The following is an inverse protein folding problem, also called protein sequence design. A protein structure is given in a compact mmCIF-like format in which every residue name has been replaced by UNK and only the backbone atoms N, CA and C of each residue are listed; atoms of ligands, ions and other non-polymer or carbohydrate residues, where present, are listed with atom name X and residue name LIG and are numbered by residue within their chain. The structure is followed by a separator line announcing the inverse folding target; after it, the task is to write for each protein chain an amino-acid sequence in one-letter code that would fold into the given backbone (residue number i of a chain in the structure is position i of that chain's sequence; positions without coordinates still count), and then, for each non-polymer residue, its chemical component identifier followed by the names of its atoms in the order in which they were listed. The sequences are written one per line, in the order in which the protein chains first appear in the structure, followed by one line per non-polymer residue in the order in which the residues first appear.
data_IF_875559439930
#
_entry.id   IF_875559439930
#
_cell.length_a   1.000
_cell.length_b   1.000
_cell.length_c   1.000
_cell.angle_alpha   90.00
_cell.angle_beta   90.00
_cell.angle_gamma   90.00
#
_symmetry.space_group_name_H-M   'P 1'
#
loop_
_entity.id
_entity.type
_entity.pdbx_description
1 polymer ?
#
# COMPACT_ATOMS: atom_id res chain seq x y z
N UNK A 1 -5.02 -4.44 -26.89
CA UNK A 1 -3.72 -3.39 -27.47
C UNK A 1 -4.40 -2.23 -28.58
N UNK A 2 -5.45 -2.28 -28.56
CA UNK A 2 -6.35 -1.20 -28.48
C UNK A 2 -6.78 -0.12 -26.99
N UNK A 3 -7.12 -0.98 -26.39
CA UNK A 3 -7.57 -0.53 -25.17
C UNK A 3 -6.25 0.21 -24.11
N UNK A 4 -5.03 -0.65 -24.61
CA UNK A 4 -3.56 0.21 -24.15
C UNK A 4 -3.65 1.42 -24.97
N UNK A 5 -3.54 1.18 -26.16
CA UNK A 5 -3.43 2.75 -26.88
C UNK A 5 -4.39 3.83 -26.71
N UNK A 6 -5.62 3.26 -26.35
CA UNK A 6 -6.75 4.56 -26.21
C UNK A 6 -6.34 5.18 -24.53
N UNK A 7 -5.79 4.34 -23.18
CA UNK A 7 -4.89 4.84 -22.64
C UNK A 7 -4.01 5.74 -22.18
N UNK A 8 -3.51 5.82 -23.44
CA UNK A 8 -2.18 6.73 -23.71
C UNK A 8 -2.37 7.91 -24.50
N UNK A 9 -3.71 7.78 -25.23
CA UNK A 9 -4.39 8.73 -25.64
C UNK A 9 -4.87 9.91 -24.43
N UNK A 10 -5.39 9.10 -23.90
CA UNK A 10 -6.18 9.52 -23.06
C UNK A 10 -5.39 10.34 -21.87
N UNK A 11 -4.27 10.02 -21.74
CA UNK A 11 -3.05 10.49 -20.67
C UNK A 11 -3.25 11.94 -21.02
N UNK A 12 -4.14 12.74 -20.64
CA UNK A 12 -3.30 14.12 -20.56
C UNK A 12 -2.27 15.15 -19.80
N UNK A 13 -1.21 14.45 -20.10
CA UNK A 13 0.15 15.14 -19.30
C UNK A 13 0.64 14.26 -18.29
N UNK A 14 0.16 12.99 -18.28
CA UNK A 14 1.20 12.04 -17.84
C UNK A 14 2.07 10.85 -18.42
N UNK A 15 3.29 10.82 -17.66
CA UNK A 15 3.97 9.88 -18.77
C UNK A 15 3.33 8.72 -19.69
N UNK A 16 3.29 9.01 -20.69
CA UNK A 16 2.59 7.93 -21.39
C UNK A 16 2.85 6.28 -21.03
N UNK A 17 3.79 5.89 -20.55
CA UNK A 17 4.78 5.14 -20.52
C UNK A 17 4.41 4.48 -19.32
N UNK A 18 4.22 4.99 -18.26
CA UNK A 18 3.92 4.96 -17.03
C UNK A 18 1.91 4.12 -17.24
N UNK A 19 1.58 4.89 -17.68
CA UNK A 19 0.03 4.63 -17.75
C UNK A 19 -0.13 2.66 -18.75
N UNK A 20 1.04 2.71 -19.82
CA UNK A 20 0.84 1.68 -20.21
C UNK A 20 1.61 0.69 -19.73
N UNK A 21 2.63 0.60 -18.70
CA UNK A 21 2.94 -0.62 -18.19
C UNK A 21 1.89 -0.58 -17.02
N UNK A 22 1.11 0.13 -16.69
CA UNK A 22 0.38 0.05 -14.94
C UNK A 22 -0.53 -0.74 -15.83
N UNK A 23 -1.27 -0.54 -17.11
CA UNK A 23 -2.54 -1.14 -17.76
C UNK A 23 -1.94 -2.65 -17.60
N UNK A 24 -0.73 -2.96 -18.66
CA UNK A 24 -0.22 -4.20 -18.93
C UNK A 24 0.07 -5.04 -16.97
N UNK A 25 0.49 -4.77 -16.36
CA UNK A 25 0.98 -5.27 -15.32
C UNK A 25 -0.60 -5.50 -14.72
N UNK A 26 -1.44 -4.23 -14.44
CA UNK A 26 -2.90 -4.95 -14.09
C UNK A 26 -3.74 -6.18 -14.98
N UNK A 27 -3.37 -6.12 -16.18
CA UNK A 27 -3.66 -7.15 -17.18
C UNK A 27 -3.69 -8.44 -16.92
N UNK A 28 -1.62 -8.35 -16.64
CA UNK A 28 -1.12 -9.65 -15.90
C UNK A 28 -1.50 -10.22 -15.05
N UNK A 29 -1.74 -9.29 -13.42
CA UNK A 29 -2.06 -9.66 -12.52
C UNK A 29 -3.73 -10.21 -12.39
N UNK A 30 -4.66 -9.74 -13.18
CA UNK A 30 -6.29 -10.73 -13.69
C UNK A 30 -5.90 -11.57 -13.73
N UNK A 31 -4.77 -12.30 -15.28
CA UNK A 31 -4.62 -13.29 -15.83
C UNK A 31 -4.18 -14.55 -14.63
N UNK A 32 -3.01 -13.85 -14.08
CA UNK A 32 -2.50 -14.98 -13.44
C UNK A 32 -3.33 -15.39 -12.15
N UNK A 33 -4.20 -14.39 -11.83
CA UNK A 33 -5.35 -14.64 -10.78
C UNK A 33 -6.28 -15.72 -10.95
N UNK A 34 -6.59 -15.49 -12.27
CA UNK A 34 -7.37 -16.11 -13.30
C UNK A 34 -6.92 -17.64 -13.03
N UNK A 35 -5.68 -17.63 -13.33
CA UNK A 35 -5.36 -19.25 -13.51
C UNK A 35 -4.79 -20.33 -12.15
N UNK A 36 -4.44 -19.23 -10.97
CA UNK A 36 -4.62 -19.42 -9.60
C UNK A 36 -5.70 -19.97 -9.00
N UNK A 37 -6.72 -19.55 -9.41
CA UNK A 37 -7.84 -19.85 -9.32
C UNK A 37 -8.59 -20.71 -9.40
N UNK A 38 -8.24 -21.40 -10.77
CA UNK A 38 -9.08 -22.13 -11.85
C UNK A 38 -10.03 -21.09 -12.56
N UNK A 39 -10.44 -20.36 -12.57
CA UNK A 39 -11.77 -19.99 -13.11
C UNK A 39 -11.74 -18.24 -13.61
N UNK A 40 -12.41 -17.91 -14.63
CA UNK A 40 -12.44 -16.33 -15.01
C UNK A 40 -13.95 -16.17 -13.52
N UNK A 41 -13.48 -14.49 -13.48
CA UNK A 41 -14.78 -13.94 -12.83
C UNK A 41 -16.11 -14.16 -12.87
N UNK A 42 -16.72 -14.92 -11.61
CA UNK A 42 -18.39 -15.34 -11.88
C UNK A 42 -18.30 -16.56 -12.90
N UNK A 43 -17.24 -16.95 -13.09
CA UNK A 43 -17.52 -18.58 -14.06
C UNK A 43 -18.16 -19.56 -12.58
N UNK A 44 -18.69 -20.45 -13.16
CA UNK A 44 -18.70 -21.55 -12.75
C UNK A 44 -18.20 -22.57 -13.04
N UNK A 45 -17.24 -23.16 -12.53
CA UNK A 45 -16.48 -24.44 -12.77
C UNK A 45 -16.49 -25.52 -11.63
N UNK A 46 -16.22 -26.86 -11.97
CA UNK A 46 -15.85 -27.51 -10.74
C UNK A 46 -13.95 -28.03 -10.53
N UNK A 47 -13.44 -27.03 -11.33
CA UNK A 47 -12.05 -27.29 -11.18
C UNK A 47 -11.05 -26.18 -10.32
N UNK A 48 -12.23 -24.75 -9.66
CA UNK A 48 -12.09 -23.74 -8.93
C UNK A 48 -11.67 -24.35 -7.66
N UNK A 49 -10.48 -23.78 -7.33
CA UNK A 49 -9.34 -23.98 -6.49
C UNK A 49 -9.94 -22.97 -5.34
N UNK A 50 -10.49 -21.86 -5.39
CA UNK A 50 -10.36 -20.77 -4.68
C UNK A 50 -11.08 -19.97 -5.29
N UNK A 51 -10.96 -18.55 -4.41
CA UNK A 51 -12.30 -17.55 -4.81
C UNK A 51 -11.41 -16.28 -4.83
N UNK A 52 -11.76 -15.06 -5.18
CA UNK A 52 -11.54 -13.71 -4.96
C UNK A 52 -12.08 -12.83 -4.32
N UNK A 53 -11.82 -12.65 -3.06
CA UNK A 53 -11.41 -11.93 -1.95
C UNK A 53 -11.20 -10.14 -2.06
N UNK A 54 -11.65 -9.63 -3.21
CA UNK A 54 -11.63 -8.09 -3.84
C UNK A 54 -9.78 -7.69 -4.20
N UNK A 55 -9.17 -6.50 -3.97
CA UNK A 55 -8.46 -5.92 -4.40
C UNK A 55 -7.23 -5.16 -3.08
N UNK A 56 -6.39 -5.34 -3.54
CA UNK A 56 -5.03 -4.36 -2.55
C UNK A 56 -4.02 -3.77 -3.46
N UNK A 57 -5.11 -2.01 -3.11
CA UNK A 57 -4.00 -1.00 -3.79
C UNK A 57 -2.06 -0.96 -3.05
N UNK A 58 -1.87 -1.42 -4.15
CA UNK A 58 0.02 -1.28 -3.83
C UNK A 58 0.78 -0.37 -5.00
N UNK A 59 1.72 0.73 -4.83
CA UNK A 59 2.20 1.24 -5.00
C UNK A 59 3.93 0.49 -5.45
N UNK A 60 3.82 0.64 -7.17
CA UNK A 60 5.36 -0.40 -7.19
C UNK A 60 6.01 1.29 -7.56
N UNK A 61 7.00 1.64 -7.23
CA UNK A 61 8.70 2.38 -7.80
C UNK A 61 9.27 1.64 -8.75
N UNK A 62 8.85 2.00 -10.38
CA UNK A 62 9.45 2.16 -11.67
C UNK A 62 10.82 3.02 -11.60
N UNK A 63 11.54 3.37 -12.48
CA UNK A 63 12.30 4.07 -13.41
C UNK A 63 11.11 4.95 -14.63
N UNK A 64 10.38 4.62 -14.63
CA UNK A 64 8.86 5.48 -15.76
C UNK A 64 8.26 5.45 -14.42
N UNK A 65 8.09 6.48 -13.13
CA UNK A 65 7.36 6.77 -11.90
C UNK A 65 6.83 5.58 -11.21
N UNK A 66 5.89 6.12 -10.73
CA UNK A 66 5.13 5.04 -9.02
C UNK A 66 3.99 4.55 -9.72
N UNK A 67 3.77 2.91 -10.25
CA UNK A 67 2.61 2.58 -10.45
C UNK A 67 1.45 2.06 -9.49
N UNK A 68 0.44 2.35 -9.88
CA UNK A 68 -0.42 1.62 -8.39
C UNK A 68 -1.20 0.95 -9.26
N UNK A 69 -1.02 0.02 -8.48
CA UNK A 69 -1.82 -1.66 -8.65
C UNK A 69 -2.97 -1.86 -8.12
N UNK A 70 -3.70 -2.53 -8.41
CA UNK A 70 -4.99 -2.91 -7.60
C UNK A 70 -5.00 -4.68 -7.85
N UNK A 71 -3.70 -5.08 -7.13
CA UNK A 71 -3.17 -6.43 -6.57
C UNK A 71 -4.46 -7.65 -6.19
N UNK A 72 -5.02 -8.56 -6.82
CA UNK A 72 -6.05 -9.34 -6.80
C UNK A 72 -5.77 -10.05 -5.52
N UNK A 73 -6.60 -10.64 -4.41
CA UNK A 73 -6.38 -11.21 -3.46
C UNK A 73 -7.43 -12.55 -3.29
N UNK A 74 -7.05 -13.41 -2.99
CA UNK A 74 -7.39 -14.71 -2.63
C UNK A 74 -7.95 -14.63 -1.13
N UNK A 75 -9.20 -15.47 -1.38
CA UNK A 75 -9.55 -15.77 0.44
C UNK A 75 -8.46 -16.54 1.63
N UNK A 76 -7.58 -17.12 0.87
CA UNK A 76 -6.60 -18.15 1.27
C UNK A 76 -5.65 -17.35 1.53
N UNK A 77 -5.07 -16.13 0.75
CA UNK A 77 -4.03 -15.07 0.77
C UNK A 77 -2.73 -15.64 0.32
N UNK A 78 -2.66 -17.29 -0.28
CA UNK A 78 -2.00 -18.19 -1.25
C UNK A 78 -1.70 -17.42 -2.33
N UNK A 79 -2.14 -16.38 -3.15
CA UNK A 79 -1.59 -15.46 -4.44
C UNK A 79 -0.74 -14.97 -4.34
N UNK A 80 0.34 -15.31 -5.33
CA UNK A 80 1.70 -15.01 -5.68
C UNK A 80 1.43 -14.53 -7.31
N UNK A 81 2.12 -13.12 -7.58
CA UNK A 81 2.06 -12.77 -8.84
C UNK A 81 3.46 -12.95 -9.23
N UNK A 82 4.29 -13.29 -10.25
CA UNK A 82 5.40 -13.52 -10.99
C UNK A 82 6.07 -11.56 -11.15
N UNK A 83 5.31 -10.62 -11.67
CA UNK A 83 5.83 -9.10 -11.54
C UNK A 83 6.46 -8.59 -10.48
N UNK A 84 5.97 -8.97 -9.41
CA UNK A 84 6.91 -8.58 -8.12
C UNK A 84 6.86 -9.59 -6.90
N UNK A 85 8.14 -9.66 -6.40
CA UNK A 85 7.94 -10.27 -4.72
C UNK A 85 7.47 -9.33 -3.60
N UNK A 86 6.80 -10.37 -2.76
CA UNK A 86 6.91 -9.91 -1.45
C UNK A 86 7.08 -9.16 -0.74
N UNK A 87 6.93 -7.64 -0.82
CA UNK A 87 7.17 -6.82 0.06
C UNK A 87 8.14 -5.90 -0.68
N UNK A 88 8.53 -6.38 -2.50
CA UNK A 88 9.37 -5.54 -3.30
C UNK A 88 8.86 -4.33 -3.46
N UNK A 89 8.92 -2.79 -3.37
CA UNK A 89 8.58 -1.92 -2.79
C UNK A 89 8.82 -1.13 -4.70
N UNK A 90 10.50 -1.80 -5.05
CA UNK A 90 10.97 -1.00 -5.90
C UNK A 90 11.48 -2.35 -7.30
N UNK A 91 10.93 -1.66 -8.07
CA UNK A 91 11.54 -2.15 -9.58
C UNK A 91 13.16 -3.06 -9.38
N UNK A 92 13.62 -4.02 -9.36
CA UNK A 92 14.56 -4.88 -9.72
C UNK A 92 16.00 -3.70 -10.15
N UNK A 93 15.62 -3.24 -11.69
CA UNK A 93 16.18 -2.72 -12.52
C UNK A 93 16.69 -1.64 -11.81
N UNK A 94 16.03 -0.96 -11.25
CA UNK A 94 16.13 0.16 -10.20
C UNK A 94 17.04 0.06 -9.29
N UNK A 95 17.12 -0.91 -8.45
CA UNK A 95 17.40 -1.12 -7.49
C UNK A 95 19.53 -1.43 -7.64
N UNK A 96 19.33 -2.45 -8.76
CA UNK A 96 20.32 -2.99 -9.57
C UNK A 96 21.10 -1.90 -10.35
N UNK A 97 20.82 -0.55 -10.62
CA UNK A 97 21.38 0.37 -10.75
C UNK A 97 21.91 1.50 -9.97
N UNK A 98 21.31 1.23 -8.91
CA UNK A 98 21.61 1.96 -7.73
C UNK A 98 22.81 1.07 -6.93
N UNK A 99 22.84 -0.47 -6.61
CA UNK A 99 24.06 -1.00 -6.33
C UNK A 99 25.27 -0.98 -7.28
N UNK A 100 25.06 -0.71 -8.86
CA UNK A 100 26.42 -0.68 -9.74
C UNK A 100 26.75 0.80 -9.57
N UNK A 101 26.39 2.07 -9.48
CA UNK A 101 26.88 3.21 -9.11
C UNK A 101 27.38 3.19 -8.00
N UNK A 102 26.90 2.48 -6.60
CA UNK A 102 27.54 2.05 -5.57
C UNK A 102 28.81 1.48 -5.97
N UNK A 103 28.78 0.43 -6.32
CA UNK A 103 30.07 -0.40 -6.55
C UNK A 103 31.03 0.21 -7.41
N UNK A 104 30.92 1.32 -8.39
CA UNK A 104 31.39 2.45 -9.37
C UNK A 104 32.09 3.62 -8.42
N UNK A 105 31.88 3.28 -7.14
CA UNK A 105 32.22 4.48 -5.95
C UNK A 105 32.10 5.53 -6.26
N UNK A 106 30.60 5.93 -6.26
CA UNK A 106 29.68 7.06 -6.40
C UNK A 106 29.38 7.04 -4.53
N UNK A 107 29.38 8.09 -4.16
CA UNK A 107 29.45 8.43 -3.10
C UNK A 107 27.59 7.96 -2.24
N UNK A 108 26.97 7.79 -1.38
CA UNK A 108 25.60 7.12 -1.05
C UNK A 108 24.66 8.64 -1.44
N UNK A 109 25.60 9.95 -1.14
CA UNK A 109 24.59 11.11 -1.22
C UNK A 109 24.52 11.18 -2.65
N UNK A 110 25.76 11.21 -3.71
CA UNK A 110 25.50 11.35 -4.85
C UNK A 110 24.32 10.21 -5.62
N UNK A 111 24.34 9.16 -5.11
CA UNK A 111 23.13 8.56 -5.50
C UNK A 111 21.93 8.63 -5.52
N UNK A 112 21.72 8.98 -3.69
CA UNK A 112 20.59 9.64 -3.62
C UNK A 112 19.74 11.10 -4.33
N UNK A 113 20.91 11.94 -4.79
CA UNK A 113 20.78 12.90 -5.30
C UNK A 113 20.26 12.94 -6.93
N UNK A 114 21.07 12.22 -7.49
CA UNK A 114 20.87 11.49 -8.88
C UNK A 114 19.55 10.67 -8.85
N UNK A 115 19.27 9.69 -7.83
CA UNK A 115 18.25 9.03 -8.14
C UNK A 115 16.85 10.05 -7.63
N UNK A 116 16.65 11.00 -6.44
CA UNK A 116 15.96 11.98 -6.43
C UNK A 116 15.51 12.63 -7.58
N UNK A 117 16.69 12.80 -8.10
CA UNK A 117 16.37 13.94 -9.75
C UNK A 117 15.90 13.00 -10.61
N UNK A 118 16.55 11.89 -10.87
CA UNK A 118 16.24 10.95 -12.02
C UNK A 118 14.69 10.32 -11.50
N UNK A 119 14.07 10.43 -10.36
CA UNK A 119 12.71 10.18 -10.05
C UNK A 119 11.36 11.24 -9.90
N UNK A 120 12.25 12.58 -9.58
CA UNK A 120 11.61 14.08 -9.45
C UNK A 120 10.66 14.18 -10.88
N UNK A 121 11.29 13.95 -12.03
CA UNK A 121 10.29 14.09 -13.33
C UNK A 121 9.00 13.32 -13.38
N UNK A 122 9.01 12.26 -12.37
CA UNK A 122 8.12 11.06 -12.53
C UNK A 122 7.36 10.71 -11.40
N UNK A 123 7.78 10.67 -10.16
CA UNK A 123 7.15 10.83 -8.76
C UNK A 123 6.55 12.37 -8.48
N UNK A 124 4.71 12.23 -8.87
CA UNK A 124 4.08 13.21 -7.99
C UNK A 124 3.99 12.76 -6.70
N UNK A 125 4.84 13.54 -5.92
CA UNK A 125 4.53 13.38 -4.22
C UNK A 125 3.43 14.35 -4.18
N UNK A 126 2.54 13.77 -3.78
CA UNK A 126 1.48 14.38 -2.95
C UNK A 126 1.78 15.36 -1.87
N UNK A 127 1.40 16.33 -1.43
CA UNK A 127 2.32 17.35 -0.86
C UNK A 127 2.20 17.50 0.56
N UNK A 128 0.73 16.17 1.39
CA UNK A 128 1.16 16.20 2.62
C UNK A 128 2.34 15.07 3.11
N UNK A 129 3.15 14.31 1.58
CA UNK A 129 4.73 13.90 2.69
C UNK A 129 5.65 14.87 2.41
N UNK A 130 5.66 15.91 1.53
CA UNK A 130 6.96 16.94 1.37
C UNK A 130 6.58 18.03 2.56
N UNK A 131 5.50 18.18 3.38
CA UNK A 131 5.28 18.61 5.02
C UNK A 131 5.85 18.16 6.15
N UNK A 132 6.56 16.73 6.09
CA UNK A 132 7.21 16.18 6.85
C UNK A 132 8.90 15.66 7.42
N UNK A 133 9.45 16.26 5.97
CA UNK A 133 10.71 15.67 6.31
C UNK A 133 12.11 16.38 6.97
N UNK A 134 11.06 17.84 7.79
CA UNK A 134 12.12 18.33 8.77
C UNK A 134 11.76 17.73 10.14
N UNK A 135 10.89 17.25 10.51
CA UNK A 135 10.97 17.26 12.23
C UNK A 135 11.52 16.32 12.55
N UNK A 136 12.30 15.92 13.02
CA UNK A 136 12.76 14.85 14.60
C UNK A 136 11.34 14.32 15.37
N UNK A 137 10.86 13.18 14.95
CA UNK A 137 9.83 12.65 15.71
C UNK A 137 9.47 13.31 17.35
N UNK A 138 10.74 13.04 17.76
CA UNK A 138 11.15 13.06 19.25
C UNK A 138 11.06 14.16 20.20
N UNK A 139 10.67 15.76 19.64
CA UNK A 139 9.95 16.56 20.43
C UNK A 139 8.85 17.39 19.96
N UNK A 140 7.77 16.93 18.96
CA UNK A 140 7.23 18.02 19.04
C UNK A 140 6.02 18.06 20.73
N UNK A 141 6.16 18.94 20.97
CA UNK A 141 4.99 19.51 22.09
C UNK A 141 3.47 19.01 21.68
N UNK A 142 3.07 17.96 22.20
CA UNK A 142 1.73 17.71 22.46
C UNK A 142 0.80 18.52 22.63
N UNK A 143 1.08 20.02 22.11
CA UNK A 143 -0.53 20.66 22.37
C UNK A 143 -1.40 20.43 21.85
N UNK A 144 -2.76 20.22 22.71
CA UNK A 144 -3.61 20.11 22.11
C UNK A 144 -4.77 18.81 22.15
N UNK A 145 -6.10 19.08 22.55
CA UNK A 145 -6.90 17.64 22.38
C UNK A 145 -6.78 17.47 20.68
N UNK A 146 -5.60 15.73 20.80
CA UNK A 146 -5.73 15.41 19.86
C UNK A 146 -6.76 14.27 19.21
N UNK A 147 -7.40 14.68 18.25
CA UNK A 147 -8.63 14.41 17.85
C UNK A 147 -8.38 13.21 17.08
N UNK A 148 -8.30 12.30 18.28
CA UNK A 148 -8.48 10.81 17.68
C UNK A 148 -9.99 10.59 17.56
N UNK A 149 -10.55 10.56 16.48
CA UNK A 149 -11.78 10.50 15.73
C UNK A 149 -11.56 8.87 15.51
N UNK A 150 -12.00 8.39 16.94
CA UNK A 150 -12.45 6.71 16.55
C UNK A 150 -13.05 6.02 15.60
N UNK A 151 -12.27 6.13 14.63
CA UNK A 151 -13.15 5.55 12.68
C UNK A 151 -13.57 4.04 13.61
N UNK A 152 -15.23 4.01 13.62
CA UNK A 152 -16.17 2.78 14.42
C UNK A 152 -15.63 1.72 13.41
N UNK A 153 -15.12 1.02 13.13
CA UNK A 153 -15.48 -0.46 12.73
C UNK A 153 -16.96 -0.64 12.51
N UNK A 154 -17.16 -1.03 11.46
CA UNK A 154 -18.55 -1.62 11.36
C UNK A 154 -19.17 -2.35 12.06
N UNK A 155 -19.69 -2.75 13.08
CA UNK A 155 -19.88 -3.70 13.62
C UNK A 155 -21.07 -3.88 13.00
N UNK A 156 -21.17 -5.33 12.45
CA UNK A 156 -22.11 -6.52 11.86
C UNK A 156 -23.53 -5.95 12.81
N UNK A 157 -24.45 -5.55 12.10
CA UNK A 157 -25.51 -4.77 13.09
C UNK A 157 -26.72 -5.05 13.71
N UNK A 158 -26.59 -4.33 14.78
CA UNK A 158 -27.22 -4.02 15.77
C UNK A 158 -27.50 -2.49 16.44
N UNK A 159 -28.64 -1.80 16.08
CA UNK A 159 -29.19 -0.65 16.32
C UNK A 159 -29.17 -0.96 17.66
N UNK A 160 -28.38 0.26 18.36
CA UNK A 160 -27.91 0.58 19.67
C UNK A 160 -28.61 2.14 19.82
N UNK A 161 -30.02 2.40 20.59
CA UNK A 161 -30.73 3.58 21.59
C UNK A 161 -29.13 4.75 22.06
N UNK A 162 -29.81 5.63 21.51
CA UNK A 162 -28.90 6.40 22.54
C UNK A 162 -28.73 6.46 23.74
N UNK A 163 -27.86 6.30 24.54
CA UNK A 163 -27.74 6.48 26.19
C UNK A 163 -26.41 7.03 26.21
N UNK A 164 -25.89 8.09 27.33
CA UNK A 164 -24.64 8.52 27.47
C UNK A 164 -23.72 7.56 28.53
N UNK A 165 -22.75 7.56 28.01
CA UNK A 165 -22.24 6.42 29.05
C UNK A 165 -20.98 7.40 30.04
N UNK A 166 -21.81 7.43 31.09
CA UNK A 166 -20.83 7.92 32.62
C UNK A 166 -19.19 7.38 32.68
N UNK A 167 -18.90 7.78 33.30
CA UNK A 167 -17.88 7.10 34.22
C UNK A 167 -17.98 7.16 35.09
N UNK A 168 -17.60 5.62 35.89
CA UNK A 168 -17.58 5.45 37.11
C UNK A 168 -16.22 6.16 37.81
N UNK A 169 -15.77 6.92 38.33
CA UNK A 169 -14.70 7.08 38.96
C UNK A 169 -14.43 6.08 40.03
N UNK A 170 -12.98 5.97 40.35
CA UNK A 170 -12.35 5.50 42.06
C UNK A 170 -12.07 4.01 42.04
N UNK A 171 -10.86 3.88 42.55
CA UNK A 171 -9.69 2.88 43.41
C UNK A 171 -9.85 1.91 42.93
N UNK A 172 -8.88 0.94 42.61
CA UNK A 172 -8.28 -0.11 42.98
C UNK A 172 -7.43 0.11 43.97
N UNK A 173 -7.68 -0.53 45.16
CA UNK A 173 -6.40 -0.64 46.33
C UNK A 173 -5.43 -1.86 45.77
N UNK A 174 -4.16 -2.05 45.87
CA UNK A 174 -3.07 -2.98 45.53
C UNK A 174 -3.85 -4.23 46.57
N UNK A 175 -3.26 -5.25 46.35
CA UNK A 175 -3.70 -7.06 47.12
C UNK A 175 -2.58 -6.79 47.51
N UNK A 176 -2.99 -7.92 48.55
CA UNK A 176 -1.86 -8.73 49.91
C UNK A 176 -2.27 -8.30 50.86
N UNK A 177 -2.81 -8.88 52.19
CA UNK A 177 -2.29 -9.40 53.55
C UNK A 177 -3.11 -9.83 54.22
N UNK A 178 -2.89 -11.16 54.31
CA UNK A 178 -3.99 -12.16 55.44
C UNK A 178 -5.21 -11.82 56.39
N UNK A 179 -6.47 -13.28 56.08
CA UNK A 179 -5.71 -14.82 56.42
C UNK A 179 -6.04 -14.82 58.22
N UNK A 180 -6.74 -15.46 58.22
CA UNK A 180 -6.89 -15.85 59.96
C UNK A 180 -6.51 -15.12 61.07
N UNK A 181 -7.64 -14.98 61.64
CA UNK A 181 -7.91 -15.05 63.29
C UNK A 181 -7.99 -13.69 63.93
#
# INVERSE_FOLDING_TARGET
MEEAIQVILESDGENPFRAMLEFMAQQVLEYEMGEHVGAAPYERTRERVGYRNGYKTRTLTTAVGDLILLVPQDRDGTFKTSIFERYQRSDKALVLALMEMYLKGASTRKVADINREALRQVLFLPAGLQAGAGARPHNRPVAGEAPYRFLPLPHRGRTLREGAFRRKGGLHGDPLRAGDR
#
